data_IF_797013047304
#
_entry.id   IF_797013047304
#
_cell.length_a   1.000
_cell.length_b   1.000
_cell.length_c   1.000
_cell.angle_alpha   90.00
_cell.angle_beta   90.00
_cell.angle_gamma   90.00
#
_symmetry.space_group_name_H-M   'P 1'
#
loop_
_entity.id
_entity.type
_entity.pdbx_description
1 polymer ?
#
# COMPACT_ATOMS: atom_id res chain seq x y z
N UNK A 1 -30.94 -18.46 -17.58
CA UNK A 1 -30.03 -17.28 -17.69
C UNK A 1 -29.77 -17.01 -18.90
N UNK A 2 -30.27 -16.05 -20.02
CA UNK A 2 -30.39 -15.75 -21.38
C UNK A 2 -28.81 -16.41 -21.80
N UNK A 3 -28.37 -17.32 -22.43
CA UNK A 3 -27.22 -17.80 -23.05
C UNK A 3 -27.06 -16.01 -23.64
N UNK A 4 -25.92 -15.66 -23.40
CA UNK A 4 -24.75 -14.51 -24.49
C UNK A 4 -25.12 -15.28 -25.47
N UNK A 5 -25.16 -15.56 -26.40
CA UNK A 5 -25.32 -16.53 -27.84
C UNK A 5 -23.73 -16.20 -28.74
N UNK A 6 -23.08 -15.47 -28.02
CA UNK A 6 -21.86 -15.25 -28.45
C UNK A 6 -20.51 -15.49 -27.76
N UNK A 7 -20.32 -17.02 -28.56
CA UNK A 7 -19.03 -17.32 -27.30
C UNK A 7 -17.74 -16.56 -26.67
N UNK A 8 -17.28 -15.39 -27.92
CA UNK A 8 -16.37 -14.51 -27.14
C UNK A 8 -16.64 -13.70 -25.92
N UNK A 9 -18.40 -12.97 -25.86
CA UNK A 9 -18.47 -12.47 -24.91
C UNK A 9 -18.50 -13.01 -23.66
N UNK A 10 -18.98 -14.64 -23.85
CA UNK A 10 -18.69 -15.53 -22.47
C UNK A 10 -17.19 -15.50 -22.01
N UNK A 11 -16.27 -15.52 -23.08
CA UNK A 11 -14.91 -15.61 -22.45
C UNK A 11 -14.21 -14.64 -21.84
N UNK A 12 -14.89 -13.42 -22.37
CA UNK A 12 -14.84 -11.76 -21.82
C UNK A 12 -14.72 -11.73 -20.50
N UNK A 13 -16.46 -12.28 -20.32
CA UNK A 13 -17.29 -12.18 -18.58
C UNK A 13 -16.13 -13.13 -18.24
N UNK A 14 -15.79 -14.49 -18.37
CA UNK A 14 -15.45 -15.09 -17.23
C UNK A 14 -14.15 -14.48 -17.01
N UNK A 15 -13.17 -13.66 -17.72
CA UNK A 15 -12.12 -12.83 -17.57
C UNK A 15 -12.23 -11.77 -16.63
N UNK A 16 -12.97 -10.89 -16.90
CA UNK A 16 -13.03 -10.06 -16.20
C UNK A 16 -14.04 -10.18 -14.61
N UNK A 17 -14.88 -11.38 -14.99
CA UNK A 17 -15.43 -11.68 -13.17
C UNK A 17 -14.44 -11.95 -12.31
N UNK A 18 -13.32 -13.03 -13.15
CA UNK A 18 -12.14 -13.70 -12.22
C UNK A 18 -11.34 -12.94 -11.93
N UNK A 19 -11.02 -11.33 -12.71
CA UNK A 19 -9.91 -10.18 -12.51
C UNK A 19 -10.57 -9.77 -11.00
N UNK A 20 -12.25 -9.28 -10.84
CA UNK A 20 -12.61 -9.14 -9.80
C UNK A 20 -12.06 -9.82 -8.55
N UNK A 21 -13.01 -11.47 -8.89
CA UNK A 21 -12.66 -12.23 -7.91
C UNK A 21 -10.81 -12.22 -7.09
N UNK A 22 -10.26 -12.41 -8.15
CA UNK A 22 -8.97 -12.75 -7.61
C UNK A 22 -8.40 -11.20 -6.80
N UNK A 23 -8.58 -9.99 -7.78
CA UNK A 23 -8.50 -8.89 -7.06
C UNK A 23 -9.02 -8.79 -5.12
N UNK A 24 -10.40 -9.04 -5.34
CA UNK A 24 -10.76 -9.10 -3.90
C UNK A 24 -10.19 -10.46 -2.76
N UNK A 25 -9.59 -11.45 -3.57
CA UNK A 25 -8.98 -12.14 -2.93
C UNK A 25 -7.35 -12.25 -1.95
N UNK A 26 -6.98 -11.73 -3.16
CA UNK A 26 -5.55 -10.52 -2.94
C UNK A 26 -6.01 -9.54 -1.97
N UNK A 27 -6.64 -8.60 -1.74
CA UNK A 27 -7.20 -7.53 -1.10
C UNK A 27 -7.49 -8.24 0.55
N UNK A 28 -8.51 -9.31 0.98
CA UNK A 28 -8.38 -10.02 1.90
C UNK A 28 -7.40 -10.16 2.38
N UNK A 29 -6.74 -11.06 1.90
CA UNK A 29 -5.21 -11.97 2.11
C UNK A 29 -4.31 -10.34 2.72
N UNK A 30 -4.27 -9.13 1.97
CA UNK A 30 -3.25 -7.94 2.29
C UNK A 30 -3.98 -7.95 3.84
N UNK A 31 -5.18 -7.72 3.87
CA UNK A 31 -6.11 -6.96 5.01
C UNK A 31 -5.77 -7.67 6.09
N UNK A 32 -5.69 -9.14 6.13
CA UNK A 32 -5.97 -10.21 7.08
C UNK A 32 -4.36 -10.18 7.38
N UNK A 33 -3.01 -9.66 6.80
CA UNK A 33 -1.83 -10.08 7.55
C UNK A 33 -1.45 -8.76 7.95
N UNK A 34 -2.15 -7.03 7.74
CA UNK A 34 -2.11 -6.33 8.19
C UNK A 34 -3.08 -6.13 9.50
N UNK A 35 -3.56 -6.91 9.80
CA UNK A 35 -4.73 -6.94 10.91
C UNK A 35 -5.80 -6.49 10.94
N UNK A 36 -6.11 -5.72 9.92
CA UNK A 36 -7.84 -5.11 9.62
C UNK A 36 -8.78 -6.14 9.93
N UNK A 37 -9.05 -6.68 10.70
CA UNK A 37 -9.76 -8.60 10.48
C UNK A 37 -11.33 -8.11 10.56
N UNK A 38 -12.10 -6.55 10.96
CA UNK A 38 -13.38 -6.45 10.55
C UNK A 38 -13.71 -6.13 8.90
N UNK A 39 -12.35 -5.50 8.29
CA UNK A 39 -12.48 -4.87 6.40
C UNK A 39 -12.25 -6.04 5.99
N UNK A 40 -11.40 -7.12 6.61
CA UNK A 40 -11.25 -8.63 5.58
C UNK A 40 -12.20 -9.54 5.86
N UNK A 41 -13.32 -9.64 6.94
CA UNK A 41 -14.17 -9.93 6.68
C UNK A 41 -15.47 -9.62 6.00
N UNK A 42 -15.31 -8.32 5.59
CA UNK A 42 -16.40 -7.59 4.96
C UNK A 42 -16.13 -8.02 3.45
N UNK A 43 -15.04 -7.98 2.91
CA UNK A 43 -14.22 -8.33 1.70
C UNK A 43 -14.39 -9.87 1.11
N UNK A 44 -14.29 -10.38 2.51
CA UNK A 44 -14.79 -12.22 1.82
C UNK A 44 -16.21 -12.30 1.85
N UNK A 45 -16.77 -11.25 2.24
CA UNK A 45 -18.60 -11.81 2.16
C UNK A 45 -18.61 -11.25 0.13
N UNK A 46 -17.94 -10.08 -0.33
CA UNK A 46 -18.03 -9.44 -0.79
C UNK A 46 -17.28 -10.83 -2.19
N UNK A 47 -16.33 -11.12 -1.73
CA UNK A 47 -15.61 -12.13 -2.41
C UNK A 47 -16.05 -13.65 -2.45
N UNK A 48 -17.10 -13.58 -1.84
CA UNK A 48 -17.92 -15.60 -2.37
C UNK A 48 -19.12 -14.58 -3.13
N UNK A 49 -19.20 -13.69 -2.78
CA UNK A 49 -20.72 -13.29 -3.93
C UNK A 49 -20.23 -13.45 -5.29
N UNK A 50 -18.81 -12.66 -5.72
CA UNK A 50 -18.42 -12.89 -6.93
C UNK A 50 -18.41 -14.27 -7.35
N UNK A 51 -17.57 -15.05 -5.93
CA UNK A 51 -16.87 -16.06 -6.47
C UNK A 51 -18.35 -17.18 -7.14
N UNK A 52 -19.85 -16.84 -6.16
CA UNK A 52 -20.78 -17.84 -6.58
C UNK A 52 -21.14 -17.68 -8.01
N UNK A 53 -20.73 -16.29 -8.30
CA UNK A 53 -21.69 -16.24 -10.08
C UNK A 53 -20.69 -16.17 -10.81
N UNK A 54 -19.28 -16.63 -10.76
CA UNK A 54 -17.81 -16.56 -11.21
C UNK A 54 -17.83 -18.14 -11.54
N UNK A 55 -18.24 -18.64 -10.57
CA UNK A 55 -17.98 -20.65 -10.57
C UNK A 55 -19.64 -20.94 -11.44
N UNK A 56 -20.40 -20.55 -11.61
CA UNK A 56 -21.23 -20.57 -12.13
C UNK A 56 -21.14 -20.92 -13.60
N UNK A 57 -20.31 -19.43 -14.50
CA UNK A 57 -20.14 -18.98 -15.63
C UNK A 57 -18.88 -20.33 -16.18
N UNK A 58 -17.77 -20.40 -15.24
CA UNK A 58 -16.59 -21.53 -15.27
C UNK A 58 -17.17 -23.22 -15.95
N UNK A 59 -18.18 -23.29 -14.56
CA UNK A 59 -18.55 -24.23 -15.18
C UNK A 59 -19.15 -24.80 -16.54
N UNK A 60 -20.26 -24.63 -16.36
CA UNK A 60 -20.78 -24.57 -18.16
C UNK A 60 -19.91 -24.40 -18.84
N UNK A 61 -19.16 -23.61 -19.47
CA UNK A 61 -17.87 -23.32 -20.28
C UNK A 61 -16.55 -24.36 -20.06
N UNK A 62 -16.77 -25.74 -18.98
CA UNK A 62 -15.12 -26.57 -19.39
C UNK A 62 -14.47 -26.87 -20.20
N UNK A 63 -15.93 -27.34 -21.32
CA UNK A 63 -15.33 -28.04 -22.34
C UNK A 63 -14.83 -27.37 -23.57
N UNK A 64 -14.38 -26.05 -23.63
CA UNK A 64 -13.76 -24.78 -24.13
C UNK A 64 -12.81 -25.30 -23.71
N UNK A 65 -11.03 -24.92 -23.84
CA UNK A 65 -9.85 -24.15 -23.91
C UNK A 65 -9.93 -23.20 -23.70
N UNK A 66 -10.55 -22.31 -24.69
CA UNK A 66 -10.35 -20.72 -24.37
C UNK A 66 -11.07 -19.85 -23.46
N UNK A 67 -11.88 -21.12 -22.27
CA UNK A 67 -12.49 -20.65 -21.23
C UNK A 67 -11.31 -21.02 -19.77
N UNK A 68 -11.10 -21.64 -20.30
CA UNK A 68 -9.77 -22.19 -18.86
C UNK A 68 -8.64 -21.19 -19.27
N UNK A 69 -8.20 -20.77 -20.32
CA UNK A 69 -7.35 -20.11 -20.64
C UNK A 69 -7.13 -18.74 -20.39
N UNK A 70 -8.41 -18.14 -20.75
CA UNK A 70 -9.09 -17.32 -20.04
C UNK A 70 -9.13 -16.76 -18.81
N UNK A 71 -9.92 -17.86 -17.35
CA UNK A 71 -9.70 -18.03 -16.72
C UNK A 71 -8.39 -17.82 -16.12
N UNK A 72 -7.23 -18.87 -16.65
CA UNK A 72 -5.75 -18.42 -15.77
C UNK A 72 -5.45 -17.14 -16.11
N UNK A 73 -5.82 -16.62 -17.16
CA UNK A 73 -5.22 -15.58 -17.40
C UNK A 73 -5.89 -13.97 -16.72
N UNK A 74 -6.89 -13.90 -16.49
CA UNK A 74 -8.03 -13.21 -15.75
C UNK A 74 -7.79 -13.07 -14.03
N UNK A 75 -6.86 -15.12 -13.66
CA UNK A 75 -6.74 -14.66 -12.29
C UNK A 75 -5.24 -14.28 -11.95
N UNK A 76 -4.17 -14.48 -12.90
CA UNK A 76 -2.80 -13.61 -12.96
C UNK A 76 -2.54 -12.03 -13.31
N UNK A 77 -3.85 -11.73 -13.69
CA UNK A 77 -4.14 -10.29 -14.18
C UNK A 77 -5.00 -9.26 -12.73
N UNK A 78 -5.97 -10.12 -11.91
CA UNK A 78 -6.67 -10.22 -11.09
C UNK A 78 -5.43 -9.91 -9.58
N UNK A 79 -3.95 -10.90 -9.37
CA UNK A 79 -3.38 -10.39 -8.56
C UNK A 79 -2.95 -9.17 -8.75
N UNK A 80 -2.26 -8.99 -10.03
CA UNK A 80 -1.71 -7.78 -10.27
C UNK A 80 -2.85 -5.83 -9.65
N UNK A 81 -3.99 -6.18 -10.32
CA UNK A 81 -5.33 -5.33 -9.81
C UNK A 81 -5.38 -5.34 -8.68
N UNK A 82 -4.95 -5.94 -7.62
CA UNK A 82 -5.56 -6.52 -6.14
C UNK A 82 -4.47 -5.36 -5.54
N UNK A 83 -3.06 -5.79 -5.88
CA UNK A 83 -2.01 -5.73 -5.41
C UNK A 83 -2.00 -3.89 -5.67
N UNK A 84 -2.88 -3.53 -7.11
CA UNK A 84 -2.32 -1.58 -7.54
C UNK A 84 -3.69 -1.39 -6.46
N UNK A 85 -4.83 -2.24 -6.08
CA UNK A 85 -5.59 -1.47 -5.36
C UNK A 85 -5.04 -1.30 -4.31
N UNK A 86 -4.48 -2.28 -3.32
CA UNK A 86 -4.12 -2.13 -2.21
C UNK A 86 -2.96 -0.88 -2.18
N UNK A 87 -2.07 -0.58 -3.03
CA UNK A 87 -0.74 0.62 -3.69
C UNK A 87 -1.64 1.63 -3.03
N UNK A 88 -2.64 1.83 -4.06
CA UNK A 88 -3.54 2.57 -4.27
C UNK A 88 -3.99 3.54 -3.00
N UNK A 89 -4.79 2.38 -1.49
CA UNK A 89 -5.09 2.68 -0.25
C UNK A 89 -3.85 2.90 0.86
N UNK A 90 -3.13 2.45 -0.01
CA UNK A 90 -1.66 2.95 1.20
C UNK A 90 -1.96 2.51 2.48
N UNK A 91 -3.12 1.41 2.82
CA UNK A 91 -2.90 1.36 4.35
C UNK A 91 -2.25 1.17 5.32
N UNK A 92 -1.84 1.96 6.45
CA UNK A 92 -1.49 2.04 7.80
C UNK A 92 -0.41 3.01 7.91
N UNK A 93 0.67 2.89 8.72
CA UNK A 93 1.91 3.73 8.75
C UNK A 93 2.92 2.85 8.45
N UNK A 94 3.78 3.73 8.51
CA UNK A 94 5.29 3.37 7.93
C UNK A 94 6.35 4.31 8.93
N UNK A 95 7.50 3.65 9.36
CA UNK A 95 8.40 4.39 10.28
C UNK A 95 9.89 4.17 9.20
N UNK A 96 9.91 5.61 9.06
CA UNK A 96 11.20 6.09 8.31
C UNK A 96 12.84 6.08 8.84
N UNK A 97 13.32 5.47 8.93
CA UNK A 97 14.84 6.19 10.15
C UNK A 97 15.85 6.23 9.05
N UNK A 98 16.18 7.75 9.14
CA UNK A 98 17.16 8.70 8.28
C UNK A 98 18.25 8.76 8.97
N UNK A 99 19.52 8.37 9.02
CA UNK A 99 20.79 8.98 9.59
C UNK A 99 21.42 10.12 8.59
N UNK A 100 21.55 10.92 8.74
CA UNK A 100 22.25 12.34 7.95
C UNK A 100 23.61 12.07 7.70
N UNK A 101 24.23 12.49 6.92
CA UNK A 101 25.66 12.71 6.08
C UNK A 101 26.64 13.44 7.15
N UNK A 102 25.99 14.75 7.81
CA UNK A 102 25.94 15.49 8.78
C UNK A 102 25.19 15.64 10.12
N UNK A 103 26.06 16.11 10.98
CA UNK A 103 25.36 16.76 11.97
C UNK A 103 24.64 17.67 11.70
N UNK A 104 23.55 17.97 11.40
CA UNK A 104 22.50 19.31 11.32
C UNK A 104 21.32 19.08 12.07
N UNK A 105 21.07 20.31 13.13
CA UNK A 105 19.94 20.23 13.86
C UNK A 105 18.62 21.45 13.30
N UNK A 106 19.09 21.61 12.02
CA UNK A 106 17.84 22.38 11.53
C UNK A 106 16.66 21.13 10.35
N UNK A 107 17.35 19.78 9.99
CA UNK A 107 16.62 19.29 9.35
C UNK A 107 15.45 18.82 10.26
N UNK A 108 15.78 18.18 11.43
CA UNK A 108 14.62 17.94 12.20
C UNK A 108 13.86 19.15 12.73
N UNK A 109 13.57 19.94 12.47
CA UNK A 109 12.92 21.09 12.69
C UNK A 109 11.92 21.38 11.32
N UNK A 110 12.58 21.68 10.43
CA UNK A 110 11.77 21.62 8.97
C UNK A 110 10.85 20.48 8.77
N UNK A 111 11.22 19.22 9.35
CA UNK A 111 10.21 18.27 9.27
C UNK A 111 9.27 18.32 10.19
N UNK A 112 9.21 18.84 11.04
CA UNK A 112 8.29 19.16 12.22
C UNK A 112 7.53 19.89 11.69
N UNK A 113 7.94 21.39 11.07
CA UNK A 113 7.47 22.50 10.97
C UNK A 113 5.83 21.81 9.70
N UNK A 114 6.55 20.78 8.42
CA UNK A 114 5.72 19.90 7.68
C UNK A 114 5.01 19.48 8.17
N UNK A 115 4.92 19.04 9.66
CA UNK A 115 3.85 18.24 10.43
C UNK A 115 4.36 16.72 10.61
N UNK A 116 5.47 16.44 9.90
CA UNK A 116 5.93 14.96 10.88
C UNK A 116 6.02 14.86 11.87
N UNK A 117 5.76 13.61 12.61
CA UNK A 117 6.03 13.87 13.69
C UNK A 117 7.90 13.11 13.81
N UNK A 118 8.84 13.61 14.15
CA UNK A 118 9.96 13.19 14.06
C UNK A 118 10.84 13.03 15.87
N UNK A 119 10.96 11.95 16.00
CA UNK A 119 12.09 11.71 16.79
C UNK A 119 13.62 11.84 16.79
N UNK A 120 14.79 12.09 16.96
CA UNK A 120 15.88 12.35 16.99
C UNK A 120 16.47 12.30 17.62
N UNK A 121 18.23 11.63 17.61
CA UNK A 121 18.87 11.51 18.65
C UNK A 121 20.42 11.56 18.05
N UNK A 122 21.52 11.66 18.78
CA UNK A 122 23.16 11.92 18.19
C UNK A 122 23.29 10.51 18.42
N UNK A 123 24.38 10.13 16.96
CA UNK A 123 24.53 8.93 17.02
C UNK A 123 25.96 8.69 16.37
N UNK A 124 26.68 7.89 16.67
CA UNK A 124 27.97 7.94 16.32
C UNK A 124 28.18 7.15 14.74
N UNK A 125 28.64 7.17 13.75
CA UNK A 125 29.34 6.95 12.68
C UNK A 125 30.77 6.63 12.51
N UNK A 126 31.32 6.14 11.75
CA UNK A 126 32.72 5.41 11.06
C UNK A 126 33.66 6.64 10.85
N UNK A 127 32.46 7.63 10.16
CA UNK A 127 33.17 8.83 9.54
C UNK A 127 32.94 10.10 10.68
N UNK A 128 32.28 9.80 11.99
CA UNK A 128 32.01 11.36 12.92
C UNK A 128 30.73 10.79 13.19
N UNK A 129 29.88 12.47 13.81
CA UNK A 129 28.89 12.42 14.73
C UNK A 129 27.69 12.79 13.36
N UNK A 130 26.27 11.90 13.63
CA UNK A 130 25.48 11.59 13.10
C UNK A 130 24.10 12.02 13.73
N UNK A 131 23.07 12.43 13.02
CA UNK A 131 22.18 12.71 13.16
C UNK A 131 21.00 11.34 12.47
N UNK A 132 20.21 10.98 13.81
CA UNK A 132 19.47 9.35 13.46
C UNK A 132 18.29 10.04 13.72
N UNK A 133 17.20 9.97 12.45
CA UNK A 133 15.87 10.52 13.04
C UNK A 133 14.79 9.33 12.83
N UNK A 134 13.87 9.24 13.58
CA UNK A 134 12.82 8.14 13.31
C UNK A 134 11.24 9.16 13.37
N UNK A 135 10.75 8.63 11.98
CA UNK A 135 9.41 10.03 11.48
C UNK A 135 8.40 8.28 11.26
N UNK A 136 7.25 9.05 11.53
CA UNK A 136 6.44 7.82 11.23
C UNK A 136 5.46 9.14 10.38
N UNK A 137 5.10 8.44 9.22
CA UNK A 137 4.11 8.99 8.53
C UNK A 137 2.98 7.78 7.48
N UNK A 138 1.43 8.41 7.74
CA UNK A 138 0.98 7.40 7.02
C UNK A 138 1.57 6.76 5.63
N UNK A 139 1.75 5.68 5.21
CA UNK A 139 2.47 4.76 4.04
C UNK A 139 1.76 5.80 2.87
N UNK A 140 0.95 6.32 2.50
CA UNK A 140 1.00 7.55 1.47
C UNK A 140 1.65 8.50 1.29
N UNK A 141 2.48 9.10 2.23
CA UNK A 141 3.15 10.33 2.04
C UNK A 141 4.70 9.44 2.26
N UNK A 142 5.14 8.54 2.38
CA UNK A 142 6.61 7.66 2.29
C UNK A 142 7.45 8.21 1.52
N UNK A 143 6.99 8.42 -0.03
CA UNK A 143 7.71 8.83 -0.91
C UNK A 143 7.95 10.23 -0.72
N UNK A 144 7.11 11.01 -0.43
CA UNK A 144 7.22 12.94 -0.19
C UNK A 144 7.76 12.64 0.84
N UNK A 145 8.19 11.93 2.01
CA UNK A 145 9.17 12.26 3.18
C UNK A 145 10.36 11.55 3.02
N UNK A 146 10.53 10.64 1.73
CA UNK A 146 11.85 10.26 0.81
C UNK A 146 12.36 11.57 0.21
N UNK A 147 11.78 11.84 -0.42
CA UNK A 147 12.53 12.72 -1.31
C UNK A 147 12.34 14.01 -0.61
N UNK A 148 11.76 14.90 0.50
CA UNK A 148 12.03 15.57 1.02
C UNK A 148 13.13 15.63 1.91
N UNK A 149 13.53 14.42 2.27
CA UNK A 149 14.96 14.14 2.86
C UNK A 149 15.97 14.27 1.90
N UNK A 150 15.96 13.91 0.91
CA UNK A 150 17.00 13.45 0.19
C UNK A 150 16.92 15.25 -0.57
N UNK A 151 16.52 16.09 -0.60
CA UNK A 151 16.36 17.55 -1.22
C UNK A 151 17.48 18.17 0.25
N UNK A 152 16.78 17.84 1.44
CA UNK A 152 17.55 18.73 2.32
C UNK A 152 19.03 17.50 2.65
N UNK A 153 19.22 16.58 2.63
CA UNK A 153 20.66 15.36 2.63
C UNK A 153 20.42 14.56 1.83
N UNK A 154 21.11 14.78 -0.02
CA UNK A 154 21.41 13.95 -0.77
C UNK A 154 22.43 12.29 -0.06
N UNK A 155 23.02 12.93 1.13
CA UNK A 155 23.84 11.32 1.30
C UNK A 155 23.03 10.73 3.01
N UNK A 156 21.67 11.39 3.53
CA UNK A 156 21.01 10.79 4.24
C UNK A 156 21.02 9.66 3.56
N UNK A 157 21.71 8.55 4.72
CA UNK A 157 20.82 6.82 4.77
C UNK A 157 19.52 6.98 4.75
N UNK A 158 18.23 5.88 4.60
CA UNK A 158 17.20 6.05 4.77
C UNK A 158 16.86 4.37 4.66
N UNK A 159 15.88 4.04 5.68
CA UNK A 159 15.72 2.44 6.10
C UNK A 159 13.52 3.05 6.16
N UNK A 160 13.16 2.34 5.54
CA UNK A 160 12.15 2.36 5.57
C UNK A 160 11.49 1.01 6.61
N UNK A 161 10.40 0.47 7.43
CA UNK A 161 10.24 -0.49 7.95
C UNK A 161 8.57 0.00 8.75
N UNK A 162 7.72 -1.63 8.08
CA UNK A 162 6.06 -1.24 8.87
C UNK A 162 6.46 -1.61 10.49
N UNK A 163 5.64 -0.98 11.14
CA UNK A 163 5.26 -1.34 12.35
C UNK A 163 4.25 -2.07 12.54
N UNK A 164 4.23 -3.25 13.11
CA UNK A 164 3.27 -4.45 13.21
C UNK A 164 1.93 -3.82 14.10
N UNK A 165 2.25 -3.31 15.30
CA UNK A 165 1.55 -3.02 16.47
C UNK A 165 2.21 -1.62 16.73
N UNK A 166 1.02 -0.56 17.05
CA UNK A 166 1.37 0.86 17.79
C UNK A 166 0.66 0.79 18.63
N UNK A 167 0.81 1.45 19.97
CA UNK A 167 0.40 1.13 20.95
C UNK A 167 1.36 2.98 21.63
N UNK A 168 0.23 3.73 22.58
CA UNK A 168 0.49 5.24 22.96
C UNK A 168 1.08 5.83 21.87
N UNK A 169 1.56 7.08 22.51
CA UNK A 169 2.93 8.37 22.03
C UNK A 169 1.71 9.60 21.43
N UNK A 170 2.05 10.52 20.53
CA UNK A 170 1.91 11.93 20.30
C UNK A 170 1.47 10.83 18.54
N UNK A 171 1.64 10.53 18.75
CA UNK A 171 1.46 8.86 17.55
C UNK A 171 -0.25 8.50 17.72
N UNK A 172 -0.65 8.51 18.39
CA UNK A 172 -2.23 8.11 18.26
C UNK A 172 -3.24 9.59 18.42
N UNK A 173 -3.30 10.94 18.27
CA UNK A 173 -3.23 12.00 18.07
C UNK A 173 -2.89 12.53 16.56
N UNK A 174 -2.65 11.62 15.46
CA UNK A 174 -2.69 11.73 14.12
C UNK A 174 -1.80 12.93 13.64
N UNK A 175 -0.95 12.32 12.95
CA UNK A 175 0.02 13.09 11.99
C UNK A 175 -0.96 13.90 11.31
N UNK A 176 -0.42 15.21 10.96
CA UNK A 176 -1.43 16.22 10.57
C UNK A 176 -1.53 15.87 9.20
N UNK A 177 -2.39 15.42 7.98
CA UNK A 177 -2.85 14.49 7.13
C UNK A 177 -3.13 16.07 6.16
N UNK A 178 -3.77 17.17 7.10
CA UNK A 178 -4.37 18.60 6.05
C UNK A 178 -2.76 19.07 6.11
N UNK A 179 -2.09 19.43 6.84
CA UNK A 179 -0.43 20.09 6.58
C UNK A 179 0.75 18.99 5.70
N UNK A 180 0.54 17.46 5.59
CA UNK A 180 1.33 16.72 4.76
C UNK A 180 0.93 17.15 3.29
N UNK A 181 -0.41 17.00 3.20
CA UNK A 181 -1.08 17.43 2.01
C UNK A 181 -1.15 18.91 1.05
N UNK A 182 -0.70 20.39 1.80
CA UNK A 182 -0.39 20.83 1.80
C UNK A 182 0.53 21.99 0.80
N UNK A 183 1.85 21.55 1.64
CA UNK A 183 2.83 21.92 1.22
C UNK A 183 3.16 20.90 -0.27
N UNK A 184 4.27 21.41 -1.24
CA UNK A 184 4.66 20.61 -2.44
C UNK A 184 6.49 20.25 -1.88
N UNK A 185 7.03 18.96 -2.42
CA UNK A 185 8.43 18.69 -2.27
C UNK A 185 9.06 19.92 -3.25
N UNK A 186 8.93 20.54 -4.21
CA UNK A 186 9.15 21.22 -4.80
C UNK A 186 9.32 22.70 -4.16
N UNK A 187 9.29 23.11 -3.25
CA UNK A 187 9.09 24.60 -2.34
C UNK A 187 10.00 24.21 -1.68
N UNK A 188 10.42 23.14 -1.01
CA UNK A 188 11.41 23.23 0.21
C UNK A 188 12.86 23.16 0.03
#
# INVERSE_FOLDING_TARGET
MPAIDNPWITVLLIFVINIFYVSFLTMRMILTLKGYRYLAAFVSVLEVLVYIVGLGMVMNGLDKIENIIAYALGFGAGIIVGMKIEEMIALGYIVINVTTAEYDKEIPKTLRDLGYGVTHYAAHGRDGDRLVMQILTPRRFELKLMDTVKQLDPKAFIIAYEPKNIHGGFWVKGVRSKKLKAYDTDEI
#
